data_IF_073380812069
#
_entry.id   IF_073380812069
#
_cell.length_a   1.000
_cell.length_b   1.000
_cell.length_c   1.000
_cell.angle_alpha   90.00
_cell.angle_beta   90.00
_cell.angle_gamma   90.00
#
_symmetry.space_group_name_H-M   'P 1'
#
loop_
_entity.id
_entity.type
_entity.pdbx_description
1 polymer ?
#
# COMPACT_ATOMS: atom_id res chain seq x y z
N UNK A 1 14.99 -11.08 0.22
CA UNK A 1 13.71 -10.82 0.97
C UNK A 1 12.72 -9.39 0.52
N UNK A 2 11.21 -9.48 0.32
CA UNK A 2 10.84 -8.29 -0.16
C UNK A 2 9.99 -7.81 1.61
N UNK A 3 9.81 -6.12 1.28
CA UNK A 3 8.91 -5.85 2.51
C UNK A 3 7.53 -4.82 1.51
N UNK A 4 6.45 -5.58 1.78
CA UNK A 4 4.93 -4.95 1.11
C UNK A 4 4.75 -4.16 2.89
N UNK A 5 4.30 -2.84 2.15
CA UNK A 5 4.01 -1.58 3.15
C UNK A 5 2.31 -1.76 2.60
N UNK A 6 1.08 -1.50 3.61
CA UNK A 6 0.27 -0.79 3.87
C UNK A 6 -0.05 0.52 3.60
N UNK A 7 -0.41 1.59 3.48
CA UNK A 7 -0.37 2.58 4.54
C UNK A 7 -2.20 2.78 4.96
N UNK A 8 -2.13 3.51 5.95
CA UNK A 8 -3.58 3.51 6.39
C UNK A 8 -3.33 4.34 8.21
N UNK A 9 -4.63 4.84 8.61
CA UNK A 9 -4.94 5.42 9.77
C UNK A 9 -5.18 4.05 10.65
N UNK A 10 -4.87 3.48 12.10
CA UNK A 10 -4.93 2.61 12.84
C UNK A 10 -6.35 3.12 13.73
N UNK A 11 -7.04 3.65 13.88
CA UNK A 11 -8.56 4.13 14.21
C UNK A 11 -9.47 2.93 13.70
N UNK A 12 -10.78 2.96 14.14
CA UNK A 12 -11.57 2.13 13.63
C UNK A 12 -12.69 2.80 12.86
N UNK A 13 -12.58 3.66 12.80
CA UNK A 13 -13.33 4.79 11.69
C UNK A 13 -12.69 5.51 10.74
N UNK A 14 -11.09 4.70 10.65
CA UNK A 14 -10.61 4.96 9.70
C UNK A 14 -10.73 3.45 8.90
N UNK A 15 -11.01 2.56 8.53
CA UNK A 15 -11.04 1.14 8.05
C UNK A 15 -11.63 1.08 6.71
N UNK A 16 -12.85 1.73 6.14
CA UNK A 16 -12.91 1.76 5.12
C UNK A 16 -12.68 3.39 4.58
N UNK A 17 -11.79 4.18 4.84
CA UNK A 17 -11.63 5.36 4.41
C UNK A 17 -10.79 5.37 2.82
N UNK A 18 -11.19 6.26 1.82
CA UNK A 18 -10.14 6.06 0.66
C UNK A 18 -8.79 5.86 1.35
N UNK A 19 -7.94 6.70 2.50
CA UNK A 19 -6.45 7.08 2.97
C UNK A 19 -6.05 5.41 3.74
N UNK A 20 -7.44 4.63 3.42
CA UNK A 20 -6.78 2.62 4.14
C UNK A 20 -6.75 1.58 3.06
N UNK A 21 -6.75 2.28 1.61
CA UNK A 21 -6.28 1.44 0.89
C UNK A 21 -5.98 0.75 0.69
N UNK A 22 -4.52 0.94 1.33
CA UNK A 22 -2.93 0.37 1.79
C UNK A 22 -3.58 -1.09 2.61
N UNK A 23 -4.19 -0.87 4.32
CA UNK A 23 -4.16 -1.40 4.94
C UNK A 23 -5.30 -3.03 4.25
N UNK A 24 -6.05 -2.48 3.48
CA UNK A 24 -6.91 -3.63 2.65
C UNK A 24 -6.18 -4.27 1.82
N UNK A 25 -5.56 -3.77 1.31
CA UNK A 25 -4.27 -4.63 0.12
C UNK A 25 -3.61 -5.59 1.01
N UNK A 26 -3.04 -5.32 2.07
CA UNK A 26 -2.23 -6.27 2.65
C UNK A 26 -3.18 -6.77 3.53
N UNK A 27 -4.36 -6.96 3.79
CA UNK A 27 -4.62 -7.76 4.22
C UNK A 27 -5.44 -8.70 3.49
N UNK A 28 -5.62 -8.67 2.33
CA UNK A 28 -6.05 -9.44 1.04
C UNK A 28 -4.97 -10.13 0.70
N UNK A 29 -3.92 -9.44 0.65
CA UNK A 29 -2.39 -11.07 0.18
C UNK A 29 -1.95 -11.51 1.40
N UNK A 30 -2.14 -11.01 2.73
CA UNK A 30 -2.18 -12.33 3.90
C UNK A 30 -2.94 -12.99 3.84
N UNK A 31 -4.43 -12.71 3.23
CA UNK A 31 -5.61 -13.99 3.44
C UNK A 31 -5.34 -14.79 2.00
N UNK A 32 -4.66 -14.37 1.05
CA UNK A 32 -4.63 -14.92 -0.60
C UNK A 32 -3.37 -16.10 -0.30
N UNK A 33 -2.38 -15.89 0.60
CA UNK A 33 -1.28 -16.46 0.45
C UNK A 33 -0.69 -17.06 1.77
N UNK A 34 -1.71 -16.94 2.80
CA UNK A 34 -1.48 -17.63 4.02
C UNK A 34 -0.36 -17.16 4.85
N UNK A 35 -0.20 -15.93 4.69
CA UNK A 35 0.78 -14.95 6.08
C UNK A 35 0.66 -15.48 7.18
N UNK A 36 1.41 -15.37 8.09
CA UNK A 36 1.50 -15.79 9.50
C UNK A 36 0.10 -14.74 9.67
N UNK A 37 -0.24 -14.85 11.16
CA UNK A 37 -1.30 -13.78 11.70
C UNK A 37 -0.57 -12.78 11.99
N UNK A 38 -1.08 -11.51 12.59
CA UNK A 38 -0.41 -10.43 12.89
C UNK A 38 -0.28 -10.51 14.18
N UNK A 39 0.88 -9.55 14.00
CA UNK A 39 1.66 -9.40 15.37
C UNK A 39 2.45 -8.05 15.40
N UNK A 40 1.67 -7.36 16.87
CA UNK A 40 2.27 -5.88 16.67
C UNK A 40 3.64 -6.09 16.92
N UNK A 41 4.73 -5.29 16.09
CA UNK A 41 6.20 -5.21 16.04
C UNK A 41 6.14 -3.92 15.45
N UNK A 42 7.68 -3.41 15.15
CA UNK A 42 7.95 -2.08 15.00
C UNK A 42 6.93 -0.66 14.56
N UNK A 43 6.45 -1.07 16.02
CA UNK A 43 5.15 0.03 15.69
C UNK A 43 3.80 -0.27 14.54
N UNK A 44 4.09 -1.41 13.93
CA UNK A 44 2.99 -1.79 13.29
C UNK A 44 2.45 -3.13 13.13
N UNK A 45 1.82 -3.53 12.65
CA UNK A 45 1.14 -5.11 12.64
C UNK A 45 1.64 -6.21 11.92
N UNK A 46 2.61 -6.88 11.74
CA UNK A 46 3.59 -7.42 10.76
C UNK A 46 3.26 -8.75 11.04
N UNK A 47 3.36 -9.46 9.79
CA UNK A 47 3.04 -10.75 8.93
C UNK A 47 4.31 -11.23 8.20
N UNK A 48 4.52 -12.29 7.77
CA UNK A 48 5.50 -13.09 7.14
C UNK A 48 5.24 -14.04 6.81
N UNK A 49 5.43 -14.49 5.24
CA UNK A 49 5.44 -16.14 4.89
C UNK A 49 6.14 -16.05 3.53
N UNK A 50 5.59 -16.57 2.76
CA UNK A 50 6.18 -16.90 1.68
C UNK A 50 5.72 -16.96 0.11
N UNK A 51 5.19 -16.13 -1.08
CA UNK A 51 4.94 -16.23 -2.00
C UNK A 51 5.70 -16.92 -3.07
N UNK A 52 5.12 -17.69 -4.03
CA UNK A 52 6.60 -18.60 -4.04
C UNK A 52 7.57 -19.20 -3.69
N UNK A 53 8.89 -18.58 -3.84
CA UNK A 53 10.33 -19.05 -3.64
C UNK A 53 10.78 -17.63 -2.79
N UNK A 54 9.68 -16.87 -2.73
CA UNK A 54 10.21 -15.26 -1.97
C UNK A 54 9.73 -15.25 -0.60
N UNK A 55 11.01 -14.85 0.43
CA UNK A 55 10.31 -14.55 1.26
C UNK A 55 9.62 -13.14 1.06
N UNK A 56 7.98 -13.32 2.29
CA UNK A 56 8.04 -11.84 2.02
C UNK A 56 7.70 -11.36 3.95
N UNK A 57 7.89 -9.88 4.19
CA UNK A 57 7.19 -9.64 5.44
C UNK A 57 6.33 -8.13 4.72
N UNK A 58 4.92 -8.54 5.27
CA UNK A 58 4.17 -7.76 5.31
C UNK A 58 3.83 -6.59 6.67
N UNK A 59 3.67 -5.28 6.18
CA UNK A 59 3.35 -4.37 7.31
C UNK A 59 2.49 -3.71 7.03
N UNK A 60 1.20 -3.25 8.23
CA UNK A 60 0.53 -2.12 8.53
C UNK A 60 0.99 -1.11 9.53
N UNK A 61 1.60 0.05 9.18
CA UNK A 61 2.07 0.98 10.23
C UNK A 61 0.76 1.40 11.02
N UNK A 62 1.15 1.46 12.44
CA UNK A 62 0.22 2.13 13.03
C UNK A 62 0.59 3.39 14.07
N UNK A 63 1.09 3.92 12.97
CA UNK A 63 1.66 5.35 13.49
C UNK A 63 0.98 6.30 13.41
N UNK A 64 0.40 6.65 12.35
CA UNK A 64 -0.86 7.51 11.87
C UNK A 64 0.18 7.79 10.53
N UNK A 65 -0.89 8.35 9.26
CA UNK A 65 -0.24 8.49 8.20
C UNK A 65 1.32 9.54 7.94
N UNK A 66 1.39 10.09 8.90
CA UNK A 66 2.19 11.31 8.72
C UNK A 66 3.61 10.26 9.19
N UNK A 67 3.01 9.55 10.20
CA UNK A 67 4.64 8.84 10.77
C UNK A 67 4.78 7.47 10.68
N UNK A 68 4.52 7.24 9.16
CA UNK A 68 4.49 6.05 8.45
C UNK A 68 6.01 5.13 8.32
N UNK A 69 6.75 6.22 7.83
CA UNK A 69 8.45 5.99 7.32
C UNK A 69 9.09 5.70 9.09
N UNK A 70 8.73 5.78 10.35
CA UNK A 70 9.37 5.44 11.25
C UNK A 70 8.96 4.27 11.49
N UNK A 71 7.61 3.27 11.40
CA UNK A 71 8.00 1.91 11.75
C UNK A 71 8.44 1.20 10.00
N UNK A 72 8.96 1.71 8.90
CA UNK A 72 9.40 1.30 8.16
C UNK A 72 10.62 0.95 8.25
N UNK A 73 11.49 2.08 8.66
CA UNK A 73 12.87 2.28 8.88
C UNK A 73 13.63 1.44 10.33
N UNK A 74 12.42 1.22 11.01
CA UNK A 74 12.30 0.55 11.87
C UNK A 74 12.74 -0.91 11.90
N UNK A 75 11.93 -1.55 11.19
CA UNK A 75 11.68 -2.88 10.28
C UNK A 75 12.99 -2.94 9.21
N UNK A 76 13.33 -2.41 8.27
CA UNK A 76 14.24 -2.75 7.15
C UNK A 76 15.58 -2.46 8.05
N UNK A 77 15.75 -1.67 9.01
CA UNK A 77 17.10 -1.79 9.70
C UNK A 77 17.66 -2.53 10.42
N UNK A 78 16.29 -3.96 10.52
CA UNK A 78 16.24 -4.90 11.54
C UNK A 78 16.60 -6.11 11.08
N UNK A 79 15.95 -6.54 9.73
CA UNK A 79 16.06 -7.44 8.83
C UNK A 79 16.92 -7.04 7.71
N UNK A 80 17.28 -5.69 8.04
CA UNK A 80 19.05 -5.66 7.02
C UNK A 80 18.05 -6.10 5.01
N UNK A 81 16.85 -5.44 5.44
CA UNK A 81 16.03 -5.32 4.18
C UNK A 81 16.49 -3.92 3.08
N UNK A 82 17.42 -3.56 1.78
CA UNK A 82 17.19 -2.86 0.99
C UNK A 82 15.81 -1.70 0.68
N UNK A 83 15.97 -0.29 0.56
CA UNK A 83 14.84 0.24 0.49
C UNK A 83 14.08 -0.12 -1.56
N UNK A 84 14.91 -0.32 -2.14
CA UNK A 84 14.70 -1.26 -3.77
C UNK A 84 14.22 -2.52 -3.25
N UNK A 85 13.71 -3.11 -2.10
CA UNK A 85 13.10 -4.22 -1.79
C UNK A 85 11.76 -4.08 -1.00
N UNK A 86 11.56 -2.34 -1.02
CA UNK A 86 9.98 -1.82 -0.17
C UNK A 86 9.28 -2.21 -1.52
N UNK A 87 7.88 -2.10 -1.05
CA UNK A 87 6.91 -2.04 -2.05
C UNK A 87 5.49 -1.41 -1.32
N UNK A 88 4.95 -0.44 -1.13
CA UNK A 88 4.18 0.45 -0.70
C UNK A 88 2.89 0.40 -1.44
N UNK A 89 1.91 0.13 -1.08
CA UNK A 89 0.34 0.62 -1.53
C UNK A 89 0.08 1.79 -0.48
N UNK A 90 -0.71 2.38 -1.55
CA UNK A 90 -1.44 4.02 -1.07
C UNK A 90 -2.28 4.45 -2.48
N UNK A 91 -3.06 5.13 -1.33
CA UNK A 91 -3.85 5.88 -2.15
C UNK A 91 -3.38 7.11 -3.16
N UNK A 92 -4.37 6.85 -4.08
CA UNK A 92 -3.49 8.29 -5.05
C UNK A 92 -4.67 9.21 -5.78
N UNK A 93 -4.37 10.59 -5.90
CA UNK A 93 -5.81 11.26 -6.12
C UNK A 93 -5.35 11.61 -7.68
N UNK A 94 -4.20 11.49 -8.30
CA UNK A 94 -4.15 11.23 -9.30
C UNK A 94 -3.86 10.55 -10.61
N UNK A 95 -4.50 9.16 -9.60
CA UNK A 95 -4.97 8.21 -10.65
C UNK A 95 -6.25 7.67 -10.56
N UNK A 96 -7.15 7.51 -11.97
CA UNK A 96 -8.30 6.77 -12.01
C UNK A 96 -8.84 6.04 -10.60
N UNK A 97 -9.93 6.07 -10.52
CA UNK A 97 -10.91 5.40 -9.55
C UNK A 97 -11.15 3.95 -10.50
N UNK A 98 -10.28 2.41 -9.69
CA UNK A 98 -10.84 1.05 -10.45
C UNK A 98 -8.97 1.42 -11.38
N UNK A 99 -8.64 2.07 -11.09
CA UNK A 99 -6.81 1.93 -12.17
C UNK A 99 -5.99 1.40 -10.73
N UNK A 100 -5.07 1.30 -11.07
CA UNK A 100 -3.22 1.43 -10.53
C UNK A 100 -2.09 2.04 -11.84
N UNK A 101 -1.38 2.26 -10.79
CA UNK A 101 0.00 2.63 -11.21
C UNK A 101 1.29 2.29 -10.69
N UNK A 102 1.61 1.41 -10.77
CA UNK A 102 3.03 0.79 -10.11
C UNK A 102 4.54 1.56 -10.51
N UNK A 103 5.15 2.26 -9.84
CA UNK A 103 6.38 2.86 -10.06
C UNK A 103 7.44 2.69 -9.01
N UNK A 104 9.07 2.76 -9.69
CA UNK A 104 9.84 3.10 -8.95
C UNK A 104 10.25 4.76 -8.55
N UNK A 105 10.50 4.81 -7.21
CA UNK A 105 10.85 6.39 -6.71
C UNK A 105 9.75 7.39 -7.25
N UNK A 106 9.67 8.46 -7.24
CA UNK A 106 9.24 9.72 -7.64
C UNK A 106 8.70 10.55 -6.52
N UNK A 107 7.85 11.76 -6.80
CA UNK A 107 7.64 12.69 -5.71
C UNK A 107 6.52 12.04 -4.76
N UNK A 108 6.06 12.31 -3.75
CA UNK A 108 4.96 12.58 -2.57
C UNK A 108 3.39 12.70 -3.15
N UNK A 109 3.61 13.64 -3.89
CA UNK A 109 2.42 14.50 -5.05
C UNK A 109 1.47 14.55 -3.53
N UNK A 110 2.13 15.46 -2.63
CA UNK A 110 1.02 15.56 -1.23
C UNK A 110 0.82 14.63 -0.54
N UNK A 111 1.03 13.51 -0.43
CA UNK A 111 0.71 12.15 0.52
C UNK A 111 1.46 12.56 1.37
N UNK A 112 0.76 12.68 2.38
CA UNK A 112 1.93 12.68 3.80
C UNK A 112 2.48 11.09 4.18
N UNK A 113 1.69 10.06 4.08
CA UNK A 113 2.73 8.61 4.19
C UNK A 113 3.75 8.62 3.55
N UNK A 114 3.71 8.76 2.26
CA UNK A 114 4.67 8.88 1.49
C UNK A 114 6.09 9.64 1.65
N UNK A 115 5.72 11.06 1.75
CA UNK A 115 6.07 12.19 2.68
C UNK A 115 6.99 11.68 3.52
N UNK A 116 6.57 10.93 4.41
CA UNK A 116 7.15 10.59 5.58
C UNK A 116 8.08 9.32 5.26
N UNK A 117 7.80 8.29 4.31
CA UNK A 117 8.59 7.42 4.21
C UNK A 117 10.00 8.44 3.24
N UNK A 118 9.53 8.51 2.21
CA UNK A 118 11.09 9.68 1.88
C UNK A 118 12.08 9.86 2.84
N UNK A 119 11.24 10.76 4.01
CA UNK A 119 12.24 11.08 5.01
C UNK A 119 12.81 10.30 5.82
N UNK A 120 12.25 9.08 5.74
CA UNK A 120 13.41 8.22 6.65
C UNK A 120 14.09 7.20 5.95
N UNK A 121 13.95 7.03 4.58
CA UNK A 121 14.20 5.87 4.03
C UNK A 121 14.62 5.94 2.62
N UNK A 122 15.04 7.15 2.02
CA UNK A 122 14.46 7.93 0.81
C UNK A 122 13.89 7.26 -0.22
N UNK A 123 14.25 7.42 -1.29
CA UNK A 123 12.60 7.49 -2.74
C UNK A 123 12.88 6.35 -3.72
N UNK A 124 14.34 5.65 -3.08
CA UNK A 124 14.63 4.61 -3.89
C UNK A 124 13.98 2.97 -3.39
N UNK A 125 12.16 3.18 -3.72
CA UNK A 125 11.47 2.17 -3.13
C UNK A 125 10.53 1.96 -4.17
N UNK A 126 9.65 1.27 -4.42
CA UNK A 126 8.24 0.86 -5.63
C UNK A 126 7.16 1.34 -4.39
N UNK A 127 6.62 2.19 -5.42
CA UNK A 127 4.74 2.28 -5.22
C UNK A 127 4.14 1.82 -5.74
N UNK A 128 3.30 1.27 -5.12
CA UNK A 128 1.74 0.63 -5.85
C UNK A 128 0.87 1.72 -5.74
N UNK A 129 0.32 2.58 -6.88
CA UNK A 129 -0.81 3.70 -6.62
C UNK A 129 -1.92 3.49 -7.04
N UNK A 130 -2.81 2.93 -5.76
CA UNK A 130 -4.10 2.82 -5.98
C UNK A 130 -5.31 4.15 -6.09
N UNK A 131 -5.51 3.81 -7.54
CA UNK A 131 -6.50 5.30 -7.84
C UNK A 131 -8.05 5.33 -6.68
N UNK A 132 -7.84 6.42 -6.23
CA UNK A 132 -9.22 7.19 -5.95
C UNK A 132 -10.01 8.15 -6.43
N UNK A 133 -9.22 8.53 -7.40
CA UNK A 133 -9.30 9.75 -8.39
C UNK A 133 -9.51 10.95 -7.42
N UNK A 134 -10.06 12.01 -8.08
CA UNK A 134 -9.93 13.43 -7.06
C UNK A 134 -11.42 14.13 -6.74
N UNK A 135 -11.27 14.67 -5.75
CA UNK A 135 -12.73 15.14 -5.08
C UNK A 135 -13.33 15.84 -6.16
N UNK A 136 -14.74 15.93 -5.62
CA UNK A 136 -16.17 16.60 -6.55
C UNK A 136 -16.15 18.14 -5.68
N UNK A 137 -16.79 18.64 -6.69
CA UNK A 137 -17.38 19.99 -5.70
C UNK A 137 -16.44 20.75 -4.32
N UNK A 138 -15.65 21.15 -4.69
CA UNK A 138 -14.33 21.76 -4.33
C UNK A 138 -14.35 21.29 -2.35
N UNK A 139 -14.17 20.24 -2.67
CA UNK A 139 -14.15 19.92 -1.52
C UNK A 139 -12.47 19.80 -1.15
N UNK A 140 -11.91 20.08 0.19
CA UNK A 140 -10.26 19.39 0.13
C UNK A 140 -10.04 18.00 0.24
N UNK A 141 -8.89 18.08 -0.05
CA UNK A 141 -8.09 16.96 -0.17
C UNK A 141 -8.05 15.90 1.12
N UNK A 142 -7.99 17.15 2.27
CA UNK A 142 -7.75 15.97 3.81
C UNK A 142 -9.18 15.64 3.76
N UNK A 143 -10.12 16.22 3.33
CA UNK A 143 -11.60 15.57 3.85
C UNK A 143 -12.06 14.77 2.62
N UNK A 144 -11.28 14.63 1.67
CA UNK A 144 -12.06 13.53 0.73
C UNK A 144 -11.12 11.88 1.05
N UNK A 145 -9.79 12.20 1.37
CA UNK A 145 -9.56 10.50 1.53
C UNK A 145 -9.63 10.17 2.87
N UNK A 146 -10.31 11.19 3.90
CA UNK A 146 -10.57 10.86 5.32
C UNK A 146 -12.14 10.22 4.93
N UNK A 147 -12.78 10.30 3.72
CA UNK A 147 -14.27 9.81 3.48
C UNK A 147 -13.99 8.12 2.97
N UNK A 148 -15.11 7.45 3.68
CA UNK A 148 -15.44 6.26 3.19
C UNK A 148 -15.77 5.96 1.88
N UNK A 149 -15.41 4.81 1.40
CA UNK A 149 -15.78 4.43 0.22
C UNK A 149 -17.29 4.19 -0.05
N UNK A 150 -18.19 4.80 -1.33
CA UNK A 150 -19.59 4.41 -1.12
C UNK A 150 -19.53 2.70 -1.39
N UNK A 151 -20.26 2.01 -1.29
CA UNK A 151 -21.19 0.56 -1.69
C UNK A 151 -20.46 0.61 -3.25
N UNK A 152 -20.85 1.30 -4.30
CA UNK A 152 -20.29 0.80 -5.83
C UNK A 152 -19.07 1.29 -5.76
N UNK A 153 -18.02 2.22 -5.11
CA UNK A 153 -16.89 2.06 -4.59
C UNK A 153 -16.23 0.82 -3.53
N UNK A 154 -16.94 0.24 -2.95
CA UNK A 154 -16.52 -1.13 -2.35
C UNK A 154 -16.49 -2.36 -3.13
N UNK A 155 -17.23 -2.51 -4.43
CA UNK A 155 -16.98 -3.29 -5.26
C UNK A 155 -16.15 -3.53 -6.38
N UNK A 156 -16.17 -2.46 -6.54
CA UNK A 156 -14.64 -2.04 -7.77
C UNK A 156 -13.65 -1.95 -6.84
N UNK A 157 -13.19 -1.50 -5.67
CA UNK A 157 -12.03 -2.41 -4.92
C UNK A 157 -12.12 -3.78 -4.75
N UNK A 158 -12.58 -3.91 -4.52
CA UNK A 158 -12.71 -5.58 -4.35
C UNK A 158 -12.48 -6.23 -5.26
N UNK A 159 -12.60 -5.65 -6.64
CA UNK A 159 -11.92 -6.27 -7.70
C UNK A 159 -10.93 -6.21 -8.09
N UNK A 160 -10.32 -4.45 -8.11
CA UNK A 160 -8.98 -4.23 -8.08
C UNK A 160 -7.69 -5.21 -7.07
N UNK A 161 -8.38 -4.96 -6.04
CA UNK A 161 -7.82 -5.85 -5.35
C UNK A 161 -7.52 -7.45 -5.38
N UNK A 162 -8.60 -8.09 -5.89
CA UNK A 162 -8.13 -9.14 -6.35
C UNK A 162 -7.37 -9.93 -7.45
N UNK A 163 -7.14 -8.36 -7.87
CA UNK A 163 -6.48 -8.38 -9.60
C UNK A 163 -4.92 -8.24 -9.30
N UNK A 164 -4.62 -7.21 -8.36
CA UNK A 164 -3.23 -7.24 -7.86
C UNK A 164 -3.14 -8.59 -7.23
N UNK A 165 -3.61 -9.00 -6.08
CA UNK A 165 -3.48 -10.18 -5.58
C UNK A 165 -2.61 -11.31 -6.62
N UNK A 166 -3.68 -11.66 -7.15
CA UNK A 166 -3.81 -12.53 -8.19
C UNK A 166 -2.12 -12.23 -9.01
N UNK A 167 -2.07 -11.00 -9.36
CA UNK A 167 -0.69 -10.52 -9.93
C UNK A 167 0.35 -9.96 -9.22
N UNK A 168 0.84 -10.40 -8.46
CA UNK A 168 1.09 -10.25 -7.38
C UNK A 168 2.96 -10.74 -7.71
N UNK A 169 3.05 -12.11 -8.02
CA UNK A 169 4.33 -12.85 -8.83
C UNK A 169 4.97 -11.44 -9.85
N UNK A 170 4.30 -10.91 -10.81
CA UNK A 170 4.73 -9.78 -11.66
C UNK A 170 5.41 -8.70 -10.38
N UNK A 171 4.54 -8.27 -9.74
CA UNK A 171 5.18 -7.36 -8.77
C UNK A 171 6.45 -7.43 -7.92
N UNK A 172 6.63 -8.81 -7.47
CA UNK A 172 7.85 -9.78 -6.95
C UNK A 172 8.87 -9.42 -7.85
N UNK A 173 8.56 -10.02 -9.45
CA UNK A 173 9.58 -9.74 -10.31
C UNK A 173 9.94 -8.96 -10.46
N UNK A 174 9.72 -7.08 -9.91
CA UNK A 174 10.00 -6.24 -10.19
C UNK A 174 9.36 -5.28 -11.42
N UNK A 175 8.82 -6.38 -12.47
CA UNK A 175 8.37 -5.99 -13.67
C UNK A 175 6.73 -4.82 -13.60
N UNK A 176 7.19 -3.82 -12.84
CA UNK A 176 6.32 -2.48 -12.88
C UNK A 176 5.35 -2.28 -14.24
N UNK A 177 5.41 -1.96 -14.78
CA UNK A 177 4.65 -1.63 -15.98
C UNK A 177 3.53 -2.81 -16.52
N UNK A 178 4.11 -3.67 -16.61
CA UNK A 178 3.96 -5.43 -16.98
C UNK A 178 2.98 -5.24 -15.27
N UNK A 179 2.66 -5.22 -14.31
CA UNK A 179 2.35 -5.47 -13.28
C UNK A 179 0.98 -4.32 -13.33
N UNK A 180 1.10 -3.12 -13.86
CA UNK A 180 0.23 -1.87 -14.18
C UNK A 180 -0.66 -2.41 -14.98
N UNK A 181 -0.25 -2.70 -16.12
CA UNK A 181 -0.85 -3.19 -17.37
C UNK A 181 -2.07 -4.27 -16.95
N UNK A 182 -1.25 -5.28 -16.31
CA UNK A 182 -1.49 -6.76 -15.89
C UNK A 182 -3.29 -6.73 -15.06
N UNK A 183 -2.80 -6.05 -14.18
CA UNK A 183 -3.94 -5.46 -12.92
C UNK A 183 -5.15 -4.56 -14.05
N UNK A 184 -4.95 -3.01 -14.71
CA UNK A 184 -6.04 -2.87 -14.90
C UNK A 184 -6.69 -3.52 -15.86
N UNK A 185 -6.29 -4.62 -16.41
CA UNK A 185 -6.94 -5.28 -17.77
C UNK A 185 -7.57 -6.65 -17.35
N UNK A 186 -7.62 -6.66 -16.30
CA UNK A 186 -8.66 -7.79 -16.28
C UNK A 186 -10.08 -7.56 -15.62
#
# INVERSE_FOLDING_TARGET
>A
MLLFVGLGNPTPDSENNRHNVGFKIIDSINKKFGLSKQKPKFKGLLTTGNVGDKKIYAIKPLTFMNNSGICIRELIEYFKIDAEDVIVFHDDLDVEFGKIKAKFGGSSAGHNGIASIDKFIGKDYSRVRIGIGKPKDNMKVSDFVLQNFDEDEMVGLEKITNNITESISILIDKKLDLFSSTVNNK
#
